data_IF_058076782039
#
_entry.id   IF_058076782039
#
_cell.length_a   1.000
_cell.length_b   1.000
_cell.length_c   1.000
_cell.angle_alpha   90.00
_cell.angle_beta   90.00
_cell.angle_gamma   90.00
#
_symmetry.space_group_name_H-M   'P 1'
#
loop_
_entity.id
_entity.type
_entity.pdbx_description
1 polymer ?
#
# COMPACT_ATOMS: atom_id res chain seq x y z
N UNK A 1 -37.12 3.25 -4.81
CA UNK A 1 -35.43 2.95 -4.72
C UNK A 1 -35.23 2.30 -3.41
N UNK A 2 -34.64 1.77 -3.65
CA UNK A 2 -34.38 0.85 -2.14
C UNK A 2 -33.62 1.49 -0.69
N UNK A 3 -34.08 1.35 0.14
CA UNK A 3 -32.58 2.65 0.99
C UNK A 3 -31.79 1.63 1.39
N UNK A 4 -30.56 2.32 1.11
CA UNK A 4 -29.22 1.75 1.53
C UNK A 4 -29.51 1.14 2.72
N UNK A 5 -28.69 0.33 3.34
CA UNK A 5 -29.03 -0.69 4.33
C UNK A 5 -28.13 0.56 5.64
N UNK A 6 -28.52 0.74 6.29
CA UNK A 6 -27.89 1.58 7.87
C UNK A 6 -26.08 1.16 7.93
N UNK A 7 -25.41 1.88 7.27
CA UNK A 7 -24.04 1.85 7.97
C UNK A 7 -23.76 0.65 9.01
N UNK A 8 -23.22 -0.37 9.07
CA UNK A 8 -22.81 -1.19 10.16
C UNK A 8 -21.62 -0.24 10.84
N UNK A 9 -21.61 0.32 11.97
CA UNK A 9 -20.45 0.95 12.78
C UNK A 9 -19.69 -0.18 12.95
N UNK A 10 -18.64 -0.12 12.45
CA UNK A 10 -17.65 -1.28 12.77
C UNK A 10 -16.96 -0.86 13.95
N UNK A 11 -17.06 -1.50 15.25
CA UNK A 11 -16.15 -1.19 16.33
C UNK A 11 -14.52 -0.59 16.23
N UNK A 12 -13.81 0.56 16.46
CA UNK A 12 -12.70 0.87 15.90
C UNK A 12 -11.66 -0.42 15.83
N UNK A 13 -10.76 -0.44 14.86
CA UNK A 13 -9.96 -1.33 15.11
C UNK A 13 -8.74 -1.00 16.04
N UNK A 14 -7.94 -1.73 16.55
CA UNK A 14 -7.12 -1.88 17.68
C UNK A 14 -6.37 -0.60 17.18
N UNK A 15 -5.92 -1.15 16.35
CA UNK A 15 -4.72 -0.32 15.31
C UNK A 15 -4.95 1.05 15.27
N UNK A 16 -6.56 1.59 15.08
CA UNK A 16 -6.51 2.86 15.02
C UNK A 16 -6.88 3.76 16.58
N UNK A 17 -6.81 2.87 17.57
CA UNK A 17 -6.69 3.65 18.81
C UNK A 17 -5.70 4.43 18.85
N UNK A 18 -5.68 6.44 19.30
CA UNK A 18 -4.31 6.79 19.20
C UNK A 18 -4.21 6.96 20.80
N UNK A 19 -4.51 6.04 21.52
CA UNK A 19 -4.06 5.76 22.97
C UNK A 19 -3.38 4.48 23.38
N UNK A 20 -3.05 3.97 22.27
CA UNK A 20 -2.26 3.10 22.19
C UNK A 20 -0.72 3.40 21.66
N UNK A 21 0.32 2.81 23.14
CA UNK A 21 1.71 3.16 22.62
C UNK A 21 2.39 3.00 21.76
N UNK A 22 3.64 3.72 21.65
CA UNK A 22 4.25 3.34 20.23
C UNK A 22 5.05 1.91 20.13
N UNK A 23 4.82 1.07 21.07
CA UNK A 23 5.58 -0.16 21.29
C UNK A 23 4.30 -0.99 20.70
N UNK A 24 3.15 -0.80 21.08
CA UNK A 24 2.48 -1.69 21.04
C UNK A 24 2.10 -1.78 19.52
N UNK A 25 1.19 -0.36 19.07
CA UNK A 25 1.57 -0.15 17.62
C UNK A 25 2.67 -0.82 16.79
N UNK A 26 3.56 -0.72 17.13
CA UNK A 26 4.88 -1.35 16.55
C UNK A 26 4.71 -2.76 16.25
N UNK A 27 4.43 -3.09 17.37
CA UNK A 27 3.94 -5.06 17.57
C UNK A 27 3.19 -5.57 16.47
N UNK A 28 2.47 -4.39 16.61
CA UNK A 28 0.96 -5.16 15.89
C UNK A 28 1.56 -4.62 14.47
N UNK A 29 1.99 -3.65 13.77
CA UNK A 29 2.30 -3.23 12.50
C UNK A 29 3.37 -4.97 11.85
N UNK A 30 4.85 -5.09 12.89
CA UNK A 30 5.30 -6.81 12.58
C UNK A 30 4.25 -7.67 12.60
N UNK A 31 3.50 -7.65 13.34
CA UNK A 31 2.64 -9.15 13.21
C UNK A 31 1.71 -9.26 11.89
N UNK A 32 1.59 -8.21 11.34
CA UNK A 32 0.96 -7.93 10.22
C UNK A 32 1.98 -7.99 9.00
N UNK A 33 3.18 -7.89 9.10
CA UNK A 33 3.82 -8.28 8.22
C UNK A 33 4.29 -9.12 8.13
N UNK A 34 4.43 -10.18 9.06
CA UNK A 34 4.46 -11.40 9.23
C UNK A 34 3.44 -12.53 8.82
N UNK A 35 2.21 -11.90 8.59
CA UNK A 35 0.71 -12.52 8.05
C UNK A 35 1.14 -12.29 6.63
N UNK A 36 1.24 -11.22 6.01
CA UNK A 36 1.69 -11.17 4.61
C UNK A 36 2.70 -11.82 3.76
N UNK A 37 3.44 -11.97 4.74
CA UNK A 37 4.76 -13.34 4.08
C UNK A 37 3.77 -14.32 4.56
N UNK A 38 3.06 -14.89 4.94
CA UNK A 38 2.77 -16.22 4.95
C UNK A 38 1.59 -16.35 3.82
N UNK A 39 1.51 -15.15 3.62
CA UNK A 39 -0.39 -15.81 3.03
C UNK A 39 -0.56 -15.60 1.31
N UNK A 40 0.97 -15.50 1.26
CA UNK A 40 1.06 -15.49 -0.52
C UNK A 40 0.03 -14.05 -1.39
N UNK A 41 -0.17 -13.29 -0.70
CA UNK A 41 -1.11 -11.82 -0.63
C UNK A 41 -0.07 -11.33 -2.08
N UNK A 42 0.92 -11.05 -1.39
CA UNK A 42 2.22 -10.22 -2.28
C UNK A 42 2.04 -10.62 -3.82
N UNK A 43 2.42 -12.22 -3.95
CA UNK A 43 2.48 -12.86 -5.11
C UNK A 43 1.02 -12.70 -5.85
N UNK A 44 0.37 -12.65 -5.35
CA UNK A 44 -1.26 -12.52 -6.10
C UNK A 44 -1.70 -11.28 -6.91
N UNK A 45 -1.43 -10.28 -5.56
CA UNK A 45 -1.25 -9.02 -6.18
C UNK A 45 -0.62 -8.37 -7.24
N UNK A 46 0.82 -8.88 -6.93
CA UNK A 46 1.88 -8.92 -7.92
C UNK A 46 1.38 -9.46 -9.33
N UNK A 47 0.70 -10.64 -9.39
CA UNK A 47 0.44 -11.27 -10.72
C UNK A 47 -0.62 -10.51 -11.37
N UNK A 48 -1.35 -10.07 -10.60
CA UNK A 48 -2.89 -8.99 -11.24
C UNK A 48 -2.31 -8.01 -11.66
N UNK A 49 -1.25 -7.18 -10.92
CA UNK A 49 -0.66 -6.05 -11.08
C UNK A 49 0.24 -6.10 -12.70
N UNK A 50 1.10 -6.73 -12.87
CA UNK A 50 1.88 -7.24 -14.14
C UNK A 50 0.23 -7.56 -15.12
N UNK A 51 -0.59 -8.35 -14.69
CA UNK A 51 -1.44 -8.73 -16.38
C UNK A 51 -1.85 -7.65 -16.23
N UNK A 52 -2.38 -6.54 -15.51
CA UNK A 52 -3.17 -4.77 -16.00
C UNK A 52 -1.75 -4.21 -16.58
N UNK A 53 -1.03 -4.41 -16.21
CA UNK A 53 0.20 -3.46 -16.91
C UNK A 53 0.38 -3.94 -18.40
N UNK A 54 0.38 -5.28 -18.78
CA UNK A 54 0.55 -5.39 -20.13
C UNK A 54 -0.76 -4.96 -20.92
N UNK A 55 -1.95 -4.84 -20.24
CA UNK A 55 -3.01 -4.78 -20.61
C UNK A 55 -3.10 -2.70 -21.12
N UNK A 56 -2.37 -2.06 -20.47
CA UNK A 56 -2.34 -0.93 -20.86
C UNK A 56 -1.98 -0.38 -22.27
N UNK A 57 -2.16 0.70 -22.62
CA UNK A 57 -1.59 1.29 -23.85
C UNK A 57 -0.41 2.41 -23.68
N UNK A 58 0.46 1.48 -23.18
CA UNK A 58 1.72 2.07 -22.41
C UNK A 58 2.70 2.92 -23.94
N UNK A 59 3.06 4.26 -23.74
CA UNK A 59 3.68 5.03 -24.95
C UNK A 59 5.28 4.62 -23.89
N UNK A 60 6.40 4.30 -24.84
CA UNK A 60 7.60 4.06 -24.50
C UNK A 60 7.81 5.23 -23.53
N UNK A 61 8.85 4.76 -22.53
CA UNK A 61 9.40 6.13 -21.56
C UNK A 61 8.06 6.45 -20.73
N UNK A 62 7.21 5.75 -20.23
CA UNK A 62 5.88 6.31 -19.34
C UNK A 62 6.63 5.69 -18.36
N UNK A 63 6.36 6.45 -17.21
CA UNK A 63 6.55 5.82 -15.68
C UNK A 63 4.66 4.92 -14.95
N UNK A 64 4.73 4.15 -15.08
CA UNK A 64 3.69 3.70 -14.80
C UNK A 64 3.39 3.77 -12.81
N UNK A 65 2.42 4.58 -12.39
CA UNK A 65 2.65 4.99 -11.49
C UNK A 65 0.83 4.30 -10.34
N UNK A 66 1.71 3.34 -9.44
CA UNK A 66 0.84 2.33 -8.64
C UNK A 66 0.15 3.01 -7.53
N UNK A 67 -1.13 3.67 -6.53
CA UNK A 67 -0.79 3.44 -5.31
C UNK A 67 -1.62 2.38 -4.59
N UNK A 68 -0.92 2.11 -3.40
CA UNK A 68 -1.40 0.92 -2.46
C UNK A 68 -2.22 2.07 -0.93
N UNK A 69 -3.24 1.87 -1.54
CA UNK A 69 -4.35 2.58 -0.09
C UNK A 69 -4.14 1.71 1.08
N UNK A 70 -4.33 2.44 2.18
CA UNK A 70 -3.59 1.90 3.69
C UNK A 70 -2.53 1.22 3.58
N UNK A 71 -2.03 1.53 3.48
CA UNK A 71 -0.94 0.16 3.21
C UNK A 71 0.14 0.18 4.54
N UNK A 72 -0.53 0.84 5.58
CA UNK A 72 -0.09 0.27 6.96
C UNK A 72 1.40 0.74 6.88
N UNK A 73 2.12 -0.04 7.18
CA UNK A 73 3.55 -0.50 7.79
C UNK A 73 4.44 -0.87 6.05
N UNK A 74 3.63 -0.68 5.17
CA UNK A 74 4.32 -0.53 3.96
C UNK A 74 5.05 -2.23 3.49
N UNK A 75 4.74 -3.17 4.36
CA UNK A 75 5.61 -4.59 3.90
C UNK A 75 4.55 -5.37 3.29
N UNK A 76 3.49 -5.31 2.64
CA UNK A 76 2.67 -5.66 1.11
C UNK A 76 3.77 -4.67 -0.04
N UNK A 77 3.12 -3.33 0.44
CA UNK A 77 3.76 -2.45 -0.78
C UNK A 77 4.90 -3.22 -1.11
N UNK A 78 5.87 -3.03 -0.38
CA UNK A 78 7.56 -3.28 -0.78
C UNK A 78 7.31 -4.90 -1.55
N UNK A 79 6.92 -5.78 -0.30
CA UNK A 79 6.62 -6.90 -1.12
C UNK A 79 6.28 -7.14 -2.45
N UNK A 80 4.92 -6.10 -3.26
CA UNK A 80 4.90 -6.36 -4.18
C UNK A 80 5.43 -5.03 -5.20
N UNK A 81 5.81 -4.60 -4.53
CA UNK A 81 6.61 -3.86 -5.79
C UNK A 81 8.34 -4.08 -6.07
N UNK A 82 8.98 -5.31 -5.18
CA UNK A 82 10.08 -6.00 -5.88
C UNK A 82 9.48 -7.18 -6.55
N UNK A 83 8.63 -7.81 -6.78
CA UNK A 83 8.12 -8.76 -7.59
C UNK A 83 7.30 -7.86 -8.64
N UNK A 84 6.57 -7.20 -9.04
CA UNK A 84 6.58 -6.28 -10.30
C UNK A 84 7.88 -5.84 -10.87
N UNK A 85 8.61 -5.24 -10.21
CA UNK A 85 9.55 -4.46 -10.88
C UNK A 85 10.34 -5.72 -11.56
N UNK A 86 10.67 -7.18 -11.07
CA UNK A 86 11.25 -8.35 -11.71
C UNK A 86 10.64 -8.51 -13.38
N UNK A 87 9.19 -8.09 -13.64
CA UNK A 87 8.39 -8.19 -14.64
C UNK A 87 7.66 -7.96 -15.29
N UNK A 88 8.25 -6.47 -15.35
CA UNK A 88 7.50 -6.15 -16.48
C UNK A 88 8.99 -4.53 -16.53
N UNK A 89 8.80 -4.22 -17.72
CA UNK A 89 9.80 -3.95 -18.23
C UNK A 89 9.59 -1.82 -18.13
N UNK A 90 9.15 -1.48 -17.87
CA UNK A 90 8.42 -0.27 -17.25
C UNK A 90 8.67 0.54 -16.47
N UNK A 91 8.96 1.58 -15.95
CA UNK A 91 9.48 2.32 -14.71
C UNK A 91 8.21 2.36 -14.10
N UNK A 92 8.22 1.64 -13.07
CA UNK A 92 7.35 2.15 -11.99
C UNK A 92 7.26 2.59 -10.64
N UNK A 93 6.65 3.70 -10.12
CA UNK A 93 6.61 4.22 -8.54
C UNK A 93 5.78 3.95 -8.43
N UNK A 94 5.84 3.64 -7.30
CA UNK A 94 4.93 2.74 -6.13
C UNK A 94 4.87 3.93 -5.24
N UNK A 95 3.44 4.39 -4.48
CA UNK A 95 3.12 5.34 -3.16
C UNK A 95 2.37 4.47 -2.47
N UNK A 96 2.58 4.55 -1.32
CA UNK A 96 1.52 3.90 -0.43
C UNK A 96 1.34 5.23 0.69
N UNK A 97 -0.05 4.82 0.63
CA UNK A 97 -0.62 6.46 1.31
C UNK A 97 -1.63 5.08 2.86
N UNK A 98 -1.33 5.98 3.56
CA UNK A 98 -2.00 5.91 4.99
C UNK A 98 -2.19 6.70 5.88
N UNK A 99 -3.54 7.02 6.70
CA UNK A 99 -3.93 8.09 7.38
C UNK A 99 -3.15 8.20 8.65
N UNK A 100 -2.42 6.89 8.95
CA UNK A 100 -1.75 6.98 9.68
C UNK A 100 -0.20 7.30 9.61
N UNK A 101 0.16 8.27 10.90
CA UNK A 101 1.32 9.51 10.55
C UNK A 101 2.50 8.58 11.47
N UNK A 102 1.90 7.52 12.19
CA UNK A 102 2.98 6.53 13.09
C UNK A 102 3.22 5.53 11.82
N UNK A 103 2.02 5.05 11.08
CA UNK A 103 2.39 3.91 10.32
C UNK A 103 3.39 3.99 8.80
N UNK A 104 3.35 5.29 8.80
CA UNK A 104 3.84 6.04 7.33
C UNK A 104 5.18 6.06 8.13
N UNK A 105 5.63 6.68 9.04
CA UNK A 105 7.09 6.81 9.53
C UNK A 105 7.68 5.34 10.35
N UNK A 106 6.62 4.48 10.70
CA UNK A 106 7.42 3.08 10.86
C UNK A 106 7.60 2.54 8.56
N UNK A 107 7.01 2.85 8.19
CA UNK A 107 6.76 2.17 6.75
C UNK A 107 8.55 3.08 6.17
N UNK A 108 8.50 4.49 6.49
CA UNK A 108 9.55 4.63 6.07
C UNK A 108 11.10 4.75 6.30
N UNK A 109 11.02 3.70 7.88
CA UNK A 109 12.46 3.84 8.50
C UNK A 109 12.75 2.10 8.22
N UNK A 110 11.71 1.29 8.27
CA UNK A 110 11.90 0.15 7.95
C UNK A 110 12.07 -0.54 6.37
N UNK A 111 11.95 0.28 5.39
CA UNK A 111 12.13 0.30 4.16
C UNK A 111 12.58 0.83 3.39
N UNK A 112 13.15 1.85 4.12
CA UNK A 112 14.32 2.85 3.33
C UNK A 112 15.14 2.59 2.01
N UNK A 113 16.09 1.07 2.50
CA UNK A 113 16.87 0.12 1.44
C UNK A 113 15.98 -0.34 0.21
N UNK A 114 14.70 -0.59 0.56
CA UNK A 114 13.66 -0.95 -0.70
C UNK A 114 13.43 0.16 -1.58
N UNK A 115 13.35 1.36 -0.59
CA UNK A 115 12.72 2.07 -1.27
C UNK A 115 13.07 3.37 -2.14
N UNK A 116 14.89 3.08 -1.73
CA UNK A 116 15.89 3.41 -2.79
C UNK A 116 16.12 2.90 -4.29
N UNK A 117 15.57 1.61 -3.97
CA UNK A 117 16.19 0.49 -5.36
C UNK A 117 14.68 0.11 -5.97
N UNK A 118 13.71 0.53 -5.34
CA UNK A 118 12.35 0.16 -6.21
C UNK A 118 11.02 1.28 -6.58
N UNK A 119 11.64 2.16 -6.05
CA UNK A 119 10.89 3.67 -6.22
C UNK A 119 9.93 3.74 -5.72
N UNK A 120 10.05 3.54 -4.47
CA UNK A 120 8.75 3.52 -3.46
C UNK A 120 8.44 4.29 -2.51
N UNK A 121 7.46 5.35 -2.13
CA UNK A 121 7.27 6.60 -1.56
C UNK A 121 6.29 6.26 -0.32
N UNK A 122 6.56 6.63 0.80
CA UNK A 122 5.08 6.58 1.72
C UNK A 122 4.90 7.94 2.29
N UNK A 123 3.23 7.94 2.45
CA UNK A 123 2.88 9.34 2.56
C UNK A 123 1.45 9.40 3.49
N UNK A 124 1.41 9.66 4.06
CA UNK A 124 0.53 10.35 5.16
C UNK A 124 -0.74 10.80 4.11
N UNK A 125 -2.12 10.01 4.28
CA UNK A 125 -3.09 10.61 3.08
C UNK A 125 -4.45 10.04 3.76
N UNK A 126 -5.95 11.20 4.16
CA UNK A 126 -7.02 10.56 4.54
C UNK A 126 -7.44 10.85 2.60
N UNK A 127 -7.08 8.99 2.08
CA UNK A 127 -8.15 9.19 1.12
C UNK A 127 -9.64 9.61 0.90
N UNK A 128 -10.41 9.90 2.06
CA UNK A 128 -11.52 9.92 1.66
C UNK A 128 -12.11 11.57 1.59
N UNK A 129 -11.10 12.61 2.39
CA UNK A 129 -10.94 13.61 2.05
C UNK A 129 -9.90 13.94 1.75
N UNK A 130 -9.08 13.74 1.17
CA UNK A 130 -7.54 14.71 0.29
C UNK A 130 -7.46 14.42 -0.87
N UNK A 131 -6.38 15.50 -1.53
CA UNK A 131 -6.29 14.90 -3.10
C UNK A 131 -5.23 13.87 -2.95
N UNK A 132 -5.64 13.09 -3.76
CA UNK A 132 -5.44 11.94 -4.24
C UNK A 132 -4.11 12.00 -5.04
N UNK A 133 -2.75 11.95 -5.29
CA UNK A 133 -2.02 11.16 -6.05
C UNK A 133 -2.63 11.33 -7.84
N UNK A 134 -1.97 11.19 -8.52
CA UNK A 134 -2.62 10.61 -10.08
C UNK A 134 -2.16 9.37 -10.25
N UNK A 135 -2.30 8.49 -10.63
CA UNK A 135 -2.35 7.38 -10.79
C UNK A 135 -2.57 6.46 -11.58
N UNK A 136 -2.12 5.37 -12.44
CA UNK A 136 -1.97 4.04 -13.59
C UNK A 136 -3.15 3.20 -13.13
N UNK A 137 -2.73 2.82 -11.58
CA UNK A 137 -2.99 1.39 -10.86
C UNK A 137 -3.12 2.36 -9.60
N UNK A 138 -4.52 1.64 -8.86
CA UNK A 138 -4.38 1.86 -7.55
C UNK A 138 -4.83 0.09 -7.11
N UNK A 139 -4.12 -0.50 -5.48
CA UNK A 139 -5.04 -1.19 -5.02
C UNK A 139 -4.62 -0.84 -3.48
N UNK A 140 -6.24 -1.52 -2.54
CA UNK A 140 -6.22 -1.57 -1.60
C UNK A 140 -5.67 -2.69 -0.56
N UNK A 141 -4.49 -2.52 0.43
CA UNK A 141 -3.88 -3.58 1.09
C UNK A 141 -4.37 -3.79 2.66
#
# INVERSE_FOLDING_TARGET
>A
MPALPPLVQRPPELMDDPSLDASQHEEALRALARIHMVSRTASQLASCLVALTHNLPSKAGQTLRILDIACGGGDLTTSVAARVARKVPHRIEFIGLDISERAIGWATRNHARATEKLDVTFRTCDVLNGELPSCTLAFHS
#
